data_IF_858495449859
#
_entry.id   IF_858495449859
#
_cell.length_a   1.000
_cell.length_b   1.000
_cell.length_c   1.000
_cell.angle_alpha   90.00
_cell.angle_beta   90.00
_cell.angle_gamma   90.00
#
_symmetry.space_group_name_H-M   'P 1'
#
loop_
_entity.id
_entity.type
_entity.pdbx_description
1 polymer ?
#
# COMPACT_ATOMS: atom_id res chain seq x y z
N UNK A 1 -48.43 34.82 1.34
CA UNK A 1 -46.93 34.03 0.25
C UNK A 1 -46.47 35.08 -1.39
N UNK A 2 -45.95 35.96 -0.73
CA UNK A 2 -45.66 36.96 -2.20
C UNK A 2 -43.91 37.33 -1.91
N UNK A 3 -43.30 37.10 -2.89
CA UNK A 3 -41.54 37.09 -3.25
C UNK A 3 -41.92 38.81 -4.48
N UNK A 4 -41.17 39.41 -4.40
CA UNK A 4 -39.88 39.20 -4.81
C UNK A 4 -38.77 41.24 -4.20
N UNK A 5 -37.71 40.91 -4.10
CA UNK A 5 -36.14 41.82 -4.73
C UNK A 5 -35.32 41.20 -4.10
N UNK A 6 -34.18 41.11 -5.52
CA UNK A 6 -33.88 41.63 -6.17
C UNK A 6 -33.03 43.01 -5.86
N UNK A 7 -31.25 42.74 -6.08
CA UNK A 7 -30.43 43.66 -6.18
C UNK A 7 -30.59 44.93 -5.95
N UNK A 8 -30.10 45.80 -5.41
CA UNK A 8 -29.63 47.17 -5.08
C UNK A 8 -28.35 47.59 -3.87
N UNK A 9 -27.72 48.32 -4.45
CA UNK A 9 -26.27 48.51 -3.74
C UNK A 9 -25.32 47.30 -3.55
N UNK A 10 -24.65 47.02 -4.55
CA UNK A 10 -23.54 47.43 -5.20
C UNK A 10 -23.51 49.16 -5.66
N UNK A 11 -22.03 49.55 -5.31
CA UNK A 11 -21.78 50.93 -5.81
C UNK A 11 -22.31 52.30 -5.29
N UNK A 12 -22.05 52.36 -4.02
CA UNK A 12 -21.93 53.88 -4.00
C UNK A 12 -21.28 54.00 -2.14
N UNK A 13 -20.01 53.90 -1.98
CA UNK A 13 -19.52 53.84 -0.88
C UNK A 13 -17.66 54.76 -1.18
N UNK A 14 -17.72 55.21 -2.00
CA UNK A 14 -16.12 55.58 -2.56
C UNK A 14 -16.03 57.26 -2.82
N UNK A 15 -16.90 57.61 -2.10
CA UNK A 15 -16.93 59.18 -2.66
C UNK A 15 -17.18 60.16 -1.80
N UNK A 16 -16.96 59.67 -0.48
CA UNK A 16 -16.98 60.80 0.85
C UNK A 16 -15.45 60.23 1.98
N UNK A 17 -14.43 60.44 1.07
CA UNK A 17 -12.82 60.85 1.59
C UNK A 17 -11.95 61.60 0.89
N UNK A 18 -13.24 62.63 0.30
CA UNK A 18 -12.31 63.77 -1.04
C UNK A 18 -12.76 65.17 -0.34
N UNK A 19 -13.19 65.96 1.37
CA UNK A 19 -13.19 66.69 1.43
C UNK A 19 -12.96 67.01 2.65
N UNK A 20 -11.64 67.64 2.93
CA UNK A 20 -11.03 67.52 3.94
C UNK A 20 -11.27 68.22 5.15
N UNK A 21 -10.47 68.14 6.64
CA UNK A 21 -9.81 69.18 7.43
C UNK A 21 -9.26 68.08 8.46
N UNK A 22 -7.60 68.44 8.11
CA UNK A 22 -6.78 68.36 9.43
C UNK A 22 -6.84 69.39 10.45
N UNK A 23 -6.76 69.46 11.87
CA UNK A 23 -5.87 69.85 12.28
C UNK A 23 -5.63 68.96 13.32
N UNK A 24 -3.82 69.14 13.05
CA UNK A 24 -2.99 68.65 14.36
C UNK A 24 -2.92 69.26 15.97
N UNK A 25 -2.55 68.89 16.94
CA UNK A 25 -1.44 69.00 17.18
C UNK A 25 -0.97 67.90 18.29
N UNK A 26 0.45 67.08 17.96
CA UNK A 26 1.43 66.56 18.88
C UNK A 26 0.90 65.96 19.69
N UNK A 27 1.54 64.69 19.78
CA UNK A 27 2.92 64.39 20.84
C UNK A 27 3.46 63.16 19.93
N UNK A 28 4.81 63.02 19.97
CA UNK A 28 5.93 61.43 19.86
C UNK A 28 5.66 60.61 19.98
N UNK A 29 5.74 59.15 19.26
CA UNK A 29 7.67 59.45 18.85
C UNK A 29 7.26 58.76 17.26
N UNK A 30 8.40 58.74 16.67
CA UNK A 30 8.91 58.47 15.42
C UNK A 30 8.01 57.31 14.62
N UNK A 31 7.87 56.96 13.47
CA UNK A 31 6.84 56.01 12.75
C UNK A 31 8.26 54.69 12.30
N UNK A 32 7.96 53.48 13.26
CA UNK A 32 8.69 52.61 12.60
C UNK A 32 8.17 52.05 10.94
N UNK A 33 8.42 53.01 10.17
CA UNK A 33 8.57 52.79 8.48
C UNK A 33 9.58 52.63 8.13
N UNK A 34 10.63 51.64 8.23
CA UNK A 34 11.35 51.08 7.51
C UNK A 34 12.08 49.78 8.44
N UNK A 35 11.50 49.05 8.65
CA UNK A 35 11.92 47.70 9.21
C UNK A 35 10.55 46.55 8.60
N UNK A 36 10.39 46.96 7.20
CA UNK A 36 9.70 45.56 6.80
C UNK A 36 10.08 46.07 5.23
N UNK A 37 11.48 45.31 4.93
CA UNK A 37 12.09 45.15 3.74
C UNK A 37 14.06 44.26 3.83
N UNK A 38 13.91 43.68 5.48
CA UNK A 38 15.05 42.76 5.80
C UNK A 38 15.08 41.78 6.42
N UNK A 39 13.53 41.33 6.04
CA UNK A 39 13.46 39.87 7.05
C UNK A 39 13.27 38.57 6.02
N UNK A 40 13.73 38.53 4.62
CA UNK A 40 13.08 37.65 3.59
C UNK A 40 14.53 37.15 2.89
N UNK A 41 15.39 38.06 2.84
CA UNK A 41 16.50 37.33 2.81
C UNK A 41 17.82 36.30 2.73
N UNK A 42 17.53 35.83 4.30
CA UNK A 42 18.42 35.20 5.43
C UNK A 42 17.59 34.37 5.74
N UNK A 43 16.87 33.77 5.53
CA UNK A 43 16.06 32.76 5.68
C UNK A 43 16.10 31.19 4.83
N UNK A 44 16.93 31.43 3.49
CA UNK A 44 16.83 30.35 2.54
C UNK A 44 18.08 29.35 2.37
N UNK A 45 19.35 30.21 3.30
CA UNK A 45 20.51 29.68 3.40
C UNK A 45 20.67 28.45 4.49
N UNK A 46 20.30 28.75 5.62
CA UNK A 46 20.36 27.65 6.45
C UNK A 46 19.62 26.52 6.52
N UNK A 47 18.60 26.27 5.68
CA UNK A 47 17.46 25.63 5.37
C UNK A 47 18.23 24.41 4.28
N UNK A 48 19.58 24.55 3.40
CA UNK A 48 19.99 23.42 3.00
C UNK A 48 21.40 22.83 3.48
N UNK A 49 21.33 23.50 4.25
CA UNK A 49 22.50 22.73 5.37
C UNK A 49 22.00 21.29 6.19
N UNK A 50 20.36 21.79 6.43
CA UNK A 50 20.30 20.22 6.88
C UNK A 50 19.93 19.02 6.67
N UNK A 51 19.91 18.84 4.83
CA UNK A 51 20.11 17.55 4.34
C UNK A 51 21.48 17.19 3.97
N UNK A 52 22.45 17.22 4.63
CA UNK A 52 23.58 17.07 4.43
C UNK A 52 24.47 16.23 5.27
N UNK A 53 23.71 16.26 6.54
CA UNK A 53 24.10 15.09 7.56
C UNK A 53 23.43 13.99 7.68
N UNK A 54 22.96 13.45 6.97
CA UNK A 54 22.16 12.21 6.81
C UNK A 54 23.21 11.32 5.62
N UNK A 55 23.61 11.70 4.59
CA UNK A 55 24.73 11.17 3.89
C UNK A 55 25.75 10.94 4.07
N UNK A 56 26.19 11.55 4.61
CA UNK A 56 27.57 11.21 5.82
C UNK A 56 27.65 10.38 6.81
N UNK A 57 26.65 9.59 7.33
CA UNK A 57 27.06 8.62 8.32
C UNK A 57 27.03 7.07 7.71
N UNK A 58 26.59 7.25 6.34
CA UNK A 58 26.51 6.05 5.23
C UNK A 58 27.91 5.60 4.59
N UNK A 59 28.52 6.63 4.56
CA UNK A 59 29.98 6.88 3.38
C UNK A 59 30.89 6.57 3.98
N UNK A 60 31.42 6.28 5.18
CA UNK A 60 32.52 6.45 5.61
C UNK A 60 33.22 5.91 7.31
N UNK A 61 32.80 4.57 7.26
CA UNK A 61 33.31 3.54 8.22
C UNK A 61 34.62 2.71 8.04
N UNK A 62 35.69 3.41 8.41
CA UNK A 62 37.03 2.69 8.24
C UNK A 62 36.37 1.10 8.79
N UNK A 63 37.62 0.27 8.39
CA UNK A 63 37.41 -1.16 8.51
C UNK A 63 37.68 -1.70 10.23
N UNK A 64 36.63 -2.19 10.58
CA UNK A 64 36.11 -2.59 12.07
C UNK A 64 35.37 -4.01 11.86
N UNK A 65 35.97 -4.62 13.01
CA UNK A 65 35.13 -6.04 12.66
C UNK A 65 33.93 -6.40 13.36
N UNK A 66 33.31 -6.72 12.89
CA UNK A 66 31.66 -7.25 12.69
C UNK A 66 30.62 -6.17 13.07
N UNK A 67 30.33 -5.38 11.81
CA UNK A 67 29.09 -4.89 12.10
C UNK A 67 27.98 -5.67 11.49
N UNK A 68 26.90 -6.29 12.31
CA UNK A 68 25.99 -6.99 12.31
C UNK A 68 25.21 -6.19 10.68
N UNK A 69 25.60 -7.28 10.17
CA UNK A 69 24.19 -7.35 8.61
C UNK A 69 23.06 -7.03 9.07
N UNK A 70 22.82 -5.67 8.82
CA UNK A 70 21.34 -5.61 8.57
C UNK A 70 20.49 -6.83 7.98
N UNK A 71 20.25 -8.42 7.59
CA UNK A 71 19.58 -8.83 7.37
C UNK A 71 18.28 -7.92 6.05
N UNK A 72 18.26 -8.22 4.93
CA UNK A 72 17.17 -7.44 3.72
C UNK A 72 15.94 -7.88 4.42
N UNK A 73 14.69 -7.19 4.39
CA UNK A 73 13.63 -7.77 4.73
C UNK A 73 12.98 -8.84 3.73
N UNK A 74 12.73 -10.18 4.73
CA UNK A 74 12.90 -11.25 3.67
C UNK A 74 11.28 -11.30 2.99
N UNK A 75 11.45 -10.92 1.75
CA UNK A 75 10.97 -10.67 1.08
C UNK A 75 9.81 -12.25 0.52
N UNK A 76 8.47 -12.13 1.14
CA UNK A 76 7.34 -12.89 1.04
C UNK A 76 6.76 -13.06 0.00
N UNK A 77 6.98 -13.69 -1.59
CA UNK A 77 6.37 -13.94 -2.68
C UNK A 77 6.16 -15.61 -3.20
N UNK A 78 5.09 -15.45 -4.42
CA UNK A 78 4.67 -16.38 -4.51
C UNK A 78 3.28 -17.14 -3.99
N UNK A 79 3.54 -18.07 -3.59
CA UNK A 79 2.73 -19.53 -2.79
C UNK A 79 2.61 -18.79 -1.60
N UNK A 80 3.68 -18.56 -0.63
CA UNK A 80 3.94 -18.08 0.09
C UNK A 80 3.50 -16.75 0.79
N UNK A 81 3.32 -15.90 0.21
CA UNK A 81 2.75 -14.37 -0.12
C UNK A 81 1.05 -14.90 -0.08
N UNK A 82 0.35 -16.16 0.28
CA UNK A 82 -1.17 -16.32 -0.17
C UNK A 82 -1.77 -17.21 0.83
N UNK A 83 -0.27 -17.23 2.36
CA UNK A 83 -0.74 -17.96 3.11
C UNK A 83 -0.22 -17.31 4.11
N UNK A 84 -1.79 -16.86 4.86
CA UNK A 84 -1.75 -16.06 6.18
C UNK A 84 -1.36 -16.95 7.16
N UNK A 85 -0.91 -17.99 7.86
CA UNK A 85 -0.63 -18.54 8.63
C UNK A 85 0.82 -18.58 8.76
N UNK A 86 2.02 -18.38 7.31
CA UNK A 86 3.23 -17.81 7.47
C UNK A 86 3.00 -16.37 7.75
N UNK A 87 2.35 -15.45 7.52
CA UNK A 87 2.82 -13.95 7.55
C UNK A 87 2.22 -14.19 9.20
N UNK A 88 1.29 -15.30 9.80
CA UNK A 88 0.99 -14.98 11.08
C UNK A 88 2.31 -15.27 12.38
N UNK A 89 3.14 -16.49 11.60
CA UNK A 89 3.81 -16.71 12.30
C UNK A 89 5.24 -16.03 12.25
N UNK A 90 5.15 -15.28 10.91
CA UNK A 90 6.46 -13.98 10.88
C UNK A 90 6.33 -13.12 12.03
N UNK A 91 4.60 -12.39 11.84
CA UNK A 91 5.24 -11.50 12.86
C UNK A 91 4.75 -12.08 14.52
N UNK A 92 4.39 -12.87 14.93
CA UNK A 92 4.56 -13.60 16.19
C UNK A 92 5.88 -13.93 16.64
N UNK A 93 6.57 -14.05 15.67
CA UNK A 93 8.10 -14.89 16.51
C UNK A 93 8.97 -13.04 16.44
N UNK A 94 8.58 -12.49 17.93
CA UNK A 94 9.36 -11.77 18.52
C UNK A 94 10.90 -12.38 18.08
N UNK A 95 11.81 -12.19 16.68
CA UNK A 95 13.16 -11.80 16.37
C UNK A 95 13.77 -12.99 17.57
N UNK A 96 14.05 -14.41 17.02
CA UNK A 96 14.98 -15.34 17.29
C UNK A 96 14.81 -16.30 17.00
N UNK A 97 16.09 -16.38 15.81
CA UNK A 97 16.95 -17.43 15.73
C UNK A 97 16.55 -18.50 14.86
N UNK A 98 16.08 -18.43 13.37
CA UNK A 98 16.02 -19.44 12.32
C UNK A 98 17.03 -19.39 11.33
N UNK A 99 18.09 -19.89 11.53
CA UNK A 99 19.02 -19.66 10.01
C UNK A 99 18.60 -20.49 9.03
N UNK A 100 18.68 -20.44 7.77
CA UNK A 100 18.35 -20.86 6.45
C UNK A 100 17.88 -22.30 6.38
N UNK A 101 16.65 -22.79 6.20
CA UNK A 101 16.51 -24.34 5.67
C UNK A 101 16.76 -23.80 4.66
N UNK A 102 17.97 -24.32 4.04
CA UNK A 102 18.53 -24.66 2.53
C UNK A 102 17.38 -24.80 1.59
N UNK A 103 17.39 -24.05 0.25
CA UNK A 103 16.97 -24.21 -0.79
C UNK A 103 17.40 -25.26 -1.41
N UNK A 104 16.07 -26.45 -1.18
CA UNK A 104 16.35 -27.54 -1.54
C UNK A 104 15.92 -27.62 -3.17
N UNK A 105 17.12 -26.89 -4.27
CA UNK A 105 17.07 -27.50 -5.63
C UNK A 105 16.91 -28.87 -5.80
N UNK A 106 16.08 -29.22 -5.68
CA UNK A 106 15.48 -30.68 -6.29
C UNK A 106 15.84 -30.50 -8.23
N UNK A 107 17.44 -31.33 -8.54
CA UNK A 107 16.96 -31.39 -9.43
C UNK A 107 16.08 -32.44 -10.16
N UNK A 108 15.50 -31.99 -11.66
CA UNK A 108 14.35 -33.74 -12.11
C UNK A 108 15.09 -34.67 -12.33
N UNK A 109 14.26 -35.35 -11.70
CA UNK A 109 14.22 -36.90 -12.46
C UNK A 109 12.95 -37.04 -12.90
N UNK A 110 13.35 -37.59 -13.92
CA UNK A 110 11.97 -37.71 -15.08
C UNK A 110 11.65 -39.14 -14.24
N UNK A 111 10.42 -38.52 -14.37
CA UNK A 111 8.99 -40.15 -14.14
C UNK A 111 8.18 -39.50 -14.92
N UNK A 112 8.01 -40.17 -16.25
CA UNK A 112 6.83 -40.65 -17.16
C UNK A 112 5.76 -41.08 -16.62
N UNK A 113 4.91 -40.17 -16.66
CA UNK A 113 3.51 -40.47 -16.22
C UNK A 113 2.10 -39.91 -17.35
N UNK A 114 1.52 -41.11 -17.44
CA UNK A 114 0.77 -40.72 -18.74
C UNK A 114 -0.19 -39.46 -18.21
N UNK A 115 -0.86 -38.31 -18.88
CA UNK A 115 -1.58 -37.72 -18.81
C UNK A 115 -3.01 -37.74 -18.65
N UNK A 116 -3.54 -37.94 -17.63
CA UNK A 116 -4.79 -37.78 -17.38
C UNK A 116 -5.54 -36.31 -17.69
N UNK A 117 -6.76 -36.37 -18.81
CA UNK A 117 -7.20 -35.48 -19.36
C UNK A 117 -8.13 -34.63 -18.37
N UNK A 118 -7.69 -33.57 -18.16
CA UNK A 118 -8.55 -32.36 -17.17
C UNK A 118 -10.20 -32.13 -17.42
N UNK A 119 -10.83 -32.39 -17.01
CA UNK A 119 -12.12 -32.47 -16.73
C UNK A 119 -11.98 -30.98 -16.59
N UNK A 120 -12.75 -29.97 -17.71
CA UNK A 120 -12.79 -28.74 -17.52
C UNK A 120 -14.29 -28.27 -16.92
N UNK A 121 -14.20 -28.04 -15.67
CA UNK A 121 -15.27 -27.18 -15.01
C UNK A 121 -15.23 -25.91 -15.62
N UNK A 122 -16.68 -25.44 -16.11
CA UNK A 122 -16.27 -24.01 -16.25
C UNK A 122 -15.80 -23.47 -15.56
N UNK A 123 -14.73 -21.82 -15.67
CA UNK A 123 -14.68 -21.30 -14.65
C UNK A 123 -15.81 -20.03 -14.42
N UNK A 124 -15.75 -19.67 -12.76
CA UNK A 124 -17.30 -18.77 -12.38
C UNK A 124 -16.80 -17.32 -13.20
N UNK A 125 -18.04 -17.13 -13.68
CA UNK A 125 -18.70 -16.05 -14.56
C UNK A 125 -18.20 -15.10 -14.10
N UNK A 126 -17.19 -14.25 -14.40
CA UNK A 126 -16.76 -13.04 -13.82
C UNK A 126 -17.66 -11.81 -14.86
N UNK A 127 -18.31 -11.16 -14.38
CA UNK A 127 -18.58 -9.87 -15.70
C UNK A 127 -17.58 -8.66 -15.46
N UNK A 128 -17.05 -8.82 -16.65
CA UNK A 128 -15.52 -8.16 -16.61
C UNK A 128 -16.43 -6.01 -17.15
N UNK A 129 -16.00 -5.29 -15.55
CA UNK A 129 -15.32 -4.11 -15.82
C UNK A 129 -14.57 -3.61 -16.75
N UNK A 130 -14.40 -2.04 -16.71
CA UNK A 130 -13.46 -1.49 -17.30
C UNK A 130 -12.29 -1.97 -16.58
N UNK A 131 -11.87 -2.63 -15.41
CA UNK A 131 -10.42 -3.12 -14.71
C UNK A 131 -10.70 -3.93 -14.29
N UNK A 132 -10.43 -5.12 -15.69
CA UNK A 132 -10.82 -7.11 -15.06
C UNK A 132 -9.42 -7.16 -14.00
N UNK A 133 -8.68 -6.76 -14.36
CA UNK A 133 -7.60 -7.06 -13.52
C UNK A 133 -8.09 -6.97 -11.77
N UNK A 134 -8.27 -5.48 -11.41
CA UNK A 134 -9.17 -5.08 -10.27
C UNK A 134 -10.12 -5.97 -9.77
N UNK A 135 -11.15 -6.49 -10.38
CA UNK A 135 -12.14 -7.18 -9.95
C UNK A 135 -12.18 -8.71 -9.72
N UNK A 136 -11.20 -8.79 -10.63
CA UNK A 136 -10.37 -10.57 -10.49
C UNK A 136 -9.63 -10.31 -8.44
N UNK A 137 -9.10 -9.38 -8.28
CA UNK A 137 -8.31 -9.79 -6.67
C UNK A 137 -8.77 -9.40 -5.93
N UNK A 138 -10.02 -8.20 -6.24
CA UNK A 138 -11.11 -7.59 -5.28
C UNK A 138 -12.35 -9.25 -4.85
N UNK A 139 -12.15 -10.12 -5.76
CA UNK A 139 -12.85 -10.97 -5.96
C UNK A 139 -12.66 -12.44 -5.38
N UNK A 140 -10.98 -12.53 -5.23
CA UNK A 140 -10.21 -13.28 -4.87
C UNK A 140 -10.50 -12.78 -2.94
N UNK A 141 -10.62 -11.63 -2.73
CA UNK A 141 -10.13 -11.06 -1.30
C UNK A 141 -12.05 -11.93 -0.98
N UNK A 142 -13.16 -11.75 -1.58
CA UNK A 142 -14.67 -11.69 -1.45
C UNK A 142 -14.68 -13.09 -1.20
N UNK A 143 -13.92 -14.04 -1.51
CA UNK A 143 -14.09 -15.88 -1.56
C UNK A 143 -13.54 -16.25 -0.51
N UNK A 144 -12.00 -15.27 -0.29
CA UNK A 144 -11.70 -16.05 0.85
C UNK A 144 -12.09 -16.48 2.26
N UNK A 145 -13.08 -15.69 2.87
CA UNK A 145 -13.97 -16.13 4.23
C UNK A 145 -14.45 -17.12 4.12
N UNK A 146 -15.23 -17.28 3.39
CA UNK A 146 -16.64 -18.20 3.14
C UNK A 146 -16.07 -19.64 1.87
N UNK A 147 -15.16 -19.69 1.41
CA UNK A 147 -15.08 -20.43 -0.37
C UNK A 147 -13.75 -20.05 -0.46
N UNK A 148 -12.60 -20.36 0.20
CA UNK A 148 -11.24 -20.52 -0.40
C UNK A 148 -11.10 -21.28 -1.47
N UNK A 149 -11.48 -22.62 -1.86
CA UNK A 149 -11.75 -23.51 -2.57
C UNK A 149 -11.99 -22.89 -4.09
N UNK A 150 -13.08 -21.86 -3.92
CA UNK A 150 -13.85 -20.77 -5.05
C UNK A 150 -12.59 -20.15 -5.15
N UNK A 151 -12.06 -19.49 -4.20
CA UNK A 151 -11.04 -18.38 -4.59
C UNK A 151 -9.83 -18.84 -5.44
N UNK A 152 -9.14 -20.38 -4.81
CA UNK A 152 -8.06 -20.84 -5.70
C UNK A 152 -8.31 -20.97 -6.66
N UNK A 153 -9.24 -20.77 -7.65
CA UNK A 153 -9.64 -21.28 -9.19
C UNK A 153 -9.67 -19.80 -9.71
N UNK A 154 -9.22 -18.88 -8.84
CA UNK A 154 -8.49 -17.60 -9.89
C UNK A 154 -7.11 -17.53 -9.37
N UNK A 155 -6.43 -18.28 -9.16
CA UNK A 155 -5.08 -19.00 -9.17
C UNK A 155 -4.51 -18.96 -10.15
N UNK A 156 -3.01 -19.16 -10.75
CA UNK A 156 -2.69 -19.94 -11.20
C UNK A 156 -2.00 -20.96 -10.75
N UNK A 157 -1.86 -22.34 -10.96
CA UNK A 157 -1.18 -23.71 -10.63
C UNK A 157 -0.09 -23.66 -9.66
N UNK A 158 0.80 -22.61 -9.84
CA UNK A 158 1.88 -22.46 -9.65
C UNK A 158 1.79 -21.86 -8.34
N UNK A 159 0.53 -20.95 -8.10
CA UNK A 159 0.84 -20.12 -6.48
C UNK A 159 0.32 -21.10 -5.80
N UNK A 160 -0.45 -22.40 -5.99
CA UNK A 160 -0.93 -22.88 -4.63
C UNK A 160 0.01 -23.83 -4.01
N UNK A 161 1.39 -23.43 -4.20
CA UNK A 161 2.43 -24.17 -3.45
C UNK A 161 2.63 -25.61 -3.47
N UNK A 162 1.89 -26.48 -4.44
CA UNK A 162 2.04 -27.89 -4.88
C UNK A 162 0.50 -28.53 -4.80
N UNK A 163 -0.63 -28.07 -3.37
CA UNK A 163 -1.58 -29.06 -2.84
C UNK A 163 -2.99 -27.48 -2.49
N UNK A 164 -3.35 -27.54 -2.95
CA UNK A 164 -4.65 -26.81 -3.07
C UNK A 164 -5.46 -26.67 -1.69
N UNK A 165 -5.34 -28.24 -0.86
CA UNK A 165 -5.90 -28.51 -0.10
C UNK A 165 -5.35 -27.68 1.37
N UNK A 166 -3.87 -27.48 1.42
CA UNK A 166 -3.14 -26.71 1.78
C UNK A 166 -3.23 -25.38 2.16
N UNK A 167 -3.12 -24.79 0.77
CA UNK A 167 -3.85 -23.35 0.61
C UNK A 167 -5.40 -23.43 1.44
N UNK A 168 -5.91 -24.05 1.14
CA UNK A 168 -7.38 -23.99 1.92
C UNK A 168 -7.57 -24.14 3.50
N UNK A 169 -6.63 -24.61 3.93
CA UNK A 169 -6.25 -24.93 5.63
C UNK A 169 -5.29 -24.03 5.68
N UNK A 170 -4.35 -23.11 4.95
CA UNK A 170 -3.98 -21.73 5.77
C UNK A 170 -4.81 -20.92 5.96
N UNK A 171 -6.08 -20.51 4.95
CA UNK A 171 -6.84 -19.68 5.33
C UNK A 171 -8.01 -19.66 6.80
N UNK A 172 -8.03 -20.98 7.10
CA UNK A 172 -9.31 -21.97 8.03
C UNK A 172 -8.74 -21.04 9.19
N UNK A 173 -7.96 -20.22 9.17
CA UNK A 173 -7.76 -19.28 10.71
C UNK A 173 -7.89 -17.68 10.62
N UNK A 174 -8.48 -17.65 9.22
CA UNK A 174 -9.00 -16.22 9.07
C UNK A 174 -10.77 -16.17 9.02
N UNK A 175 -11.09 -15.23 9.80
CA UNK A 175 -12.27 -15.27 10.64
C UNK A 175 -13.36 -14.47 9.26
N UNK A 176 -12.40 -12.74 9.05
CA UNK A 176 -12.77 -12.08 8.54
C UNK A 176 -11.65 -11.00 7.27
N UNK A 177 -12.46 -10.32 6.22
CA UNK A 177 -11.45 -9.77 5.74
C UNK A 177 -11.85 -8.59 5.07
N UNK A 178 -11.48 -7.27 5.20
CA UNK A 178 -11.90 -5.98 4.96
C UNK A 178 -10.74 -5.68 3.98
N UNK A 179 -11.33 -5.61 2.37
CA UNK A 179 -11.11 -4.46 1.57
C UNK A 179 -10.80 -3.12 1.80
N UNK A 180 -9.49 -2.86 2.27
CA UNK A 180 -9.37 -1.37 2.55
C UNK A 180 -9.08 -0.61 0.82
N UNK A 181 -8.31 -1.32 0.11
CA UNK A 181 -7.78 -0.64 -1.36
C UNK A 181 -7.68 -1.79 -2.23
N UNK A 182 -7.89 -1.72 -3.74
CA UNK A 182 -7.60 -1.83 -4.79
C UNK A 182 -7.41 -1.41 -6.12
N UNK A 183 -5.76 -1.30 -6.24
CA UNK A 183 -5.61 0.27 -7.24
C UNK A 183 -4.73 -0.71 -7.93
N UNK A 184 -5.01 -0.35 -9.56
CA UNK A 184 -3.86 -0.79 -10.87
C UNK A 184 -3.09 0.00 -10.28
N UNK A 185 -1.83 -0.32 -10.47
CA UNK A 185 -0.36 0.60 -10.38
C UNK A 185 0.07 0.81 -12.24
N UNK A 186 0.93 1.68 -12.55
CA UNK A 186 1.54 1.78 -13.91
C UNK A 186 2.22 0.53 -14.64
N UNK A 187 2.57 -0.30 -13.33
CA UNK A 187 3.43 -1.40 -13.82
C UNK A 187 2.29 -2.45 -13.89
N UNK A 188 1.39 -2.06 -14.23
CA UNK A 188 0.02 -3.38 -14.52
C UNK A 188 -0.15 -4.07 -13.26
N UNK A 189 0.65 -4.20 -12.17
CA UNK A 189 0.30 -4.92 -10.96
C UNK A 189 -0.66 -4.59 -10.34
N UNK A 190 -1.80 -4.67 -9.49
CA UNK A 190 -2.66 -4.70 -9.03
C UNK A 190 -2.29 -4.97 -7.38
N UNK A 191 -2.50 -3.31 -6.84
CA UNK A 191 -1.92 -3.67 -5.12
C UNK A 191 -3.10 -3.19 -4.51
N UNK A 192 -3.64 -4.36 -3.61
CA UNK A 192 -4.62 -4.75 -2.65
C UNK A 192 -3.94 -4.01 -1.27
N UNK A 193 -4.54 -3.86 -0.31
CA UNK A 193 -4.50 -3.37 1.17
C UNK A 193 -5.82 -3.96 1.82
N UNK A 194 -5.46 -4.96 2.57
CA UNK A 194 -6.46 -5.86 3.41
C UNK A 194 -6.01 -5.93 4.73
N UNK A 195 -7.10 -6.11 5.60
CA UNK A 195 -7.29 -6.21 7.10
C UNK A 195 -7.77 -7.75 7.57
N UNK A 196 -7.28 -8.25 8.11
CA UNK A 196 -7.88 -9.55 8.13
C UNK A 196 -7.80 -9.99 9.80
N UNK A 197 -8.73 -10.21 9.91
CA UNK A 197 -9.21 -11.19 11.30
C UNK A 197 -8.92 -12.49 11.59
N UNK A 198 -8.02 -13.02 12.38
CA UNK A 198 -7.83 -14.49 13.01
C UNK A 198 -8.79 -14.42 13.52
N UNK A 199 -9.04 -15.90 13.71
CA UNK A 199 -10.06 -16.59 15.03
C UNK A 199 -9.63 -16.53 16.12
N UNK A 200 -8.34 -15.80 16.71
CA UNK A 200 -7.98 -15.56 18.24
C UNK A 200 -8.34 -13.94 18.26
N UNK A 201 -9.08 -13.69 16.95
CA UNK A 201 -9.34 -12.10 17.21
C UNK A 201 -8.36 -10.88 16.88
N UNK A 202 -6.85 -11.21 16.57
CA UNK A 202 -5.70 -10.19 16.14
C UNK A 202 -6.28 -9.99 14.73
N UNK A 203 -5.79 -8.63 14.56
CA UNK A 203 -6.16 -8.07 13.20
C UNK A 203 -4.59 -8.12 12.75
N UNK A 204 -4.75 -8.50 11.53
CA UNK A 204 -3.40 -7.90 10.73
C UNK A 204 -3.47 -6.66 9.10
N UNK A 205 -2.85 -6.37 9.07
CA UNK A 205 -3.00 -5.54 7.60
C UNK A 205 -2.27 -5.94 6.91
N UNK A 206 -2.43 -6.15 5.65
CA UNK A 206 -1.12 -6.89 4.54
C UNK A 206 -1.70 -5.81 3.30
N UNK A 207 -0.15 -5.68 2.93
CA UNK A 207 -0.28 -4.76 1.55
C UNK A 207 0.14 -5.52 0.81
N UNK A 208 -0.26 -6.08 -0.39
CA UNK A 208 0.28 -6.86 -1.67
C UNK A 208 -0.04 -6.75 -2.84
N UNK A 209 1.08 -6.82 -3.87
CA UNK A 209 0.49 -6.62 -5.25
C UNK A 209 0.08 -8.23 -5.64
N UNK A 210 -0.13 -8.16 -7.12
CA UNK A 210 -0.87 -9.12 -7.99
C UNK A 210 -0.35 -8.93 -9.13
N UNK A 211 0.31 -10.31 -9.56
CA UNK A 211 0.38 -10.03 -11.45
C UNK A 211 -0.91 -11.26 -11.87
N UNK A 212 -1.64 -10.73 -13.17
CA UNK A 212 -2.11 -11.37 -13.81
C UNK A 212 -2.14 -11.90 -15.24
N UNK A 213 -2.70 -12.63 -15.63
CA UNK A 213 -2.60 -12.54 -17.34
C UNK A 213 -3.14 -11.98 -17.82
N UNK A 214 -2.49 -11.99 -19.54
CA UNK A 214 -3.48 -10.60 -19.56
C UNK A 214 -4.16 -11.68 -20.99
N UNK A 215 -5.48 -12.01 -20.32
CA UNK A 215 -5.77 -12.74 -21.37
C UNK A 215 -7.45 -12.56 -21.06
N UNK A 216 -8.75 -12.72 -21.82
CA UNK A 216 -10.46 -12.54 -21.21
C UNK A 216 -10.67 -13.12 -19.91
N UNK A 217 -10.24 -13.94 -19.53
CA UNK A 217 -10.46 -14.05 -17.98
C UNK A 217 -9.32 -14.46 -17.35
N UNK A 218 -8.76 -12.97 -16.74
CA UNK A 218 -7.50 -13.32 -15.88
C UNK A 218 -7.03 -14.11 -14.78
N UNK A 219 -6.20 -14.64 -14.35
CA UNK A 219 -6.05 -15.36 -13.31
C UNK A 219 -4.53 -13.97 -12.72
N UNK A 220 -4.43 -14.86 -11.27
CA UNK A 220 -3.46 -14.22 -10.72
C UNK A 220 -2.40 -15.35 -11.19
N UNK A 221 -0.82 -15.05 -11.31
CA UNK A 221 0.29 -15.65 -11.97
C UNK A 221 0.86 -15.39 -10.75
N UNK A 222 1.40 -14.17 -10.17
CA UNK A 222 2.14 -13.91 -9.17
C UNK A 222 1.77 -12.81 -7.99
N UNK A 223 2.11 -13.10 -6.80
CA UNK A 223 2.23 -12.08 -6.01
C UNK A 223 3.51 -11.95 -4.83
N UNK A 224 3.07 -10.86 -4.26
CA UNK A 224 4.56 -10.53 -3.28
C UNK A 224 3.51 -9.85 -2.31
N UNK A 225 4.38 -9.71 -0.89
CA UNK A 225 4.43 -9.28 0.84
C UNK A 225 4.62 -7.70 0.35
N UNK A 226 4.47 -6.52 0.12
CA UNK A 226 5.11 -5.14 0.36
C UNK A 226 4.83 -5.05 1.63
N UNK A 227 4.36 -5.29 2.72
CA UNK A 227 3.79 -4.79 4.03
C UNK A 227 3.14 -5.70 4.71
N UNK A 228 3.22 -6.06 6.01
CA UNK A 228 2.90 -6.73 7.22
C UNK A 228 2.36 -6.39 8.32
N UNK A 229 1.77 -6.07 8.80
CA UNK A 229 1.61 -5.58 10.35
C UNK A 229 -0.21 -6.09 11.35
N UNK A 230 0.63 -6.00 12.34
CA UNK A 230 -0.56 -6.49 13.41
C UNK A 230 -0.80 -4.67 14.05
N UNK A 231 -2.11 -5.12 14.09
CA UNK A 231 -3.23 -3.72 14.55
C UNK A 231 -3.34 -3.87 15.86
#
# INVERSE_FOLDING_TARGET
MRIPSREQAATHGLVVDLLGAEPEPATRPPSNRAAKLAGVATGAIVLFAAVAAASILVGNRPGGPDQPRADAPVSISGSSALRPDVLSSELGGGRLDQAPGAGRQAAPLAADVPPEAPVMVPPPTLTVGPKPQVDVVRRFFELLPAKPADASRLLSPELLGGDARDFVASWGQVQAITIESTTLRPDGAVLAVVSMQERTGRWMRVEQAFWLTDTTVPRIVGTEILSAQRS
#
